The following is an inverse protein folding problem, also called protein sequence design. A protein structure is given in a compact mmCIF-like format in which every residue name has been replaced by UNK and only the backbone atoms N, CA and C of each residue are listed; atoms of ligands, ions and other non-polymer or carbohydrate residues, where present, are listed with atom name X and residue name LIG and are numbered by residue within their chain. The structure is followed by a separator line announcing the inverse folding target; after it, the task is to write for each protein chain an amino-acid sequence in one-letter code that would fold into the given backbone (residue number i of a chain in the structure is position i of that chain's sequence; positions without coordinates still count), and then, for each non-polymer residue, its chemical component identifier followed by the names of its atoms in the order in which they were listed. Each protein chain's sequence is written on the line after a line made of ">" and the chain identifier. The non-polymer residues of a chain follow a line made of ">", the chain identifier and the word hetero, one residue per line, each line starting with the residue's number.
data_IF_487587458726
#
_entry.id   IF_487587458726
#
_cell.length_a   1.000
_cell.length_b   1.000
_cell.length_c   1.000
_cell.angle_alpha   90.00
_cell.angle_beta   90.00
_cell.angle_gamma   90.00
#
_symmetry.space_group_name_H-M   'P 1'
#
loop_
_entity.id
_entity.type
_entity.pdbx_description
1 polymer ?
#
# COMPACT_ATOMS: atom_id res chain seq x y z
N UNK A 1 13.42 -15.19 17.49
CA UNK A 1 13.07 -14.29 18.35
C UNK A 1 11.36 -14.36 18.33
N UNK A 2 10.91 -14.20 19.61
CA UNK A 2 9.36 -14.93 19.31
C UNK A 2 8.61 -13.33 19.93
N UNK A 3 7.84 -12.83 19.56
CA UNK A 3 6.98 -11.32 20.35
C UNK A 3 5.61 -12.49 20.64
N UNK A 4 5.30 -12.16 21.68
CA UNK A 4 3.87 -12.54 21.98
C UNK A 4 3.04 -11.52 22.54
N UNK A 5 1.86 -11.53 22.06
CA UNK A 5 0.28 -10.66 23.18
C UNK A 5 -0.24 -11.99 23.39
N UNK A 6 -1.75 -11.59 24.08
CA UNK A 6 -2.33 -12.05 24.19
C UNK A 6 -3.47 -13.15 23.65
N UNK A 7 -3.45 -12.39 22.31
CA UNK A 7 -4.12 -12.79 21.32
C UNK A 7 -3.05 -13.64 19.82
N UNK A 8 -2.10 -13.18 19.81
CA UNK A 8 -1.52 -13.40 18.35
C UNK A 8 0.20 -13.26 19.30
N UNK A 9 0.88 -14.48 18.51
CA UNK A 9 2.22 -14.63 18.31
C UNK A 9 2.96 -13.48 16.96
N UNK A 10 4.01 -13.43 16.89
CA UNK A 10 4.54 -12.46 16.09
C UNK A 10 6.13 -13.28 15.99
N UNK A 11 6.40 -13.86 15.07
CA UNK A 11 7.98 -14.33 14.80
C UNK A 11 8.64 -13.36 13.86
N UNK A 12 9.54 -13.11 15.09
CA UNK A 12 10.36 -11.95 14.06
C UNK A 12 11.55 -12.72 12.83
N UNK A 13 11.22 -11.99 11.51
CA UNK A 13 11.88 -12.65 10.59
C UNK A 13 12.91 -11.44 10.16
N UNK A 14 13.09 -10.06 10.69
CA UNK A 14 13.86 -9.26 10.37
C UNK A 14 14.44 -8.49 11.70
N UNK A 15 15.56 -7.98 11.65
CA UNK A 15 15.75 -6.89 12.78
C UNK A 15 15.98 -5.80 11.65
N UNK A 16 15.23 -4.37 11.88
CA UNK A 16 14.99 -3.47 11.09
C UNK A 16 15.33 -2.05 11.41
N UNK A 17 15.53 -2.28 13.05
CA UNK A 17 16.35 -0.66 13.54
C UNK A 17 16.78 -0.77 15.03
N UNK A 18 17.70 -0.23 15.89
CA UNK A 18 17.34 -0.42 16.99
C UNK A 18 18.30 1.09 17.29
N UNK A 19 17.58 2.16 18.35
CA UNK A 19 18.37 2.85 19.26
C UNK A 19 17.87 2.83 20.46
N UNK A 20 18.32 3.43 21.37
CA UNK A 20 17.86 4.00 22.96
C UNK A 20 16.89 4.09 22.73
N UNK A 21 15.76 4.51 22.32
CA UNK A 21 14.62 4.46 22.35
C UNK A 21 13.33 3.32 21.89
N UNK A 22 13.98 3.38 21.16
CA UNK A 22 13.15 2.44 20.20
C UNK A 22 13.31 0.95 19.25
N UNK A 23 13.58 0.03 19.10
CA UNK A 23 13.70 -1.32 18.45
C UNK A 23 12.82 -1.82 17.39
N UNK A 24 13.10 -2.07 16.07
CA UNK A 24 11.52 -2.39 15.00
C UNK A 24 11.99 -3.70 14.72
N UNK A 25 11.27 -4.37 14.65
CA UNK A 25 10.94 -5.94 14.15
C UNK A 25 10.14 -5.78 12.30
N UNK A 26 10.20 -6.55 11.84
CA UNK A 26 9.29 -7.25 10.75
C UNK A 26 9.15 -8.79 11.21
N UNK A 27 7.90 -8.69 11.43
CA UNK A 27 7.70 -9.93 11.93
C UNK A 27 6.45 -10.48 10.83
N UNK A 28 6.33 -12.26 11.07
CA UNK A 28 5.06 -12.89 10.65
C UNK A 28 3.98 -13.30 11.76
N UNK A 29 2.73 -13.45 11.38
CA UNK A 29 1.75 -13.81 12.00
C UNK A 29 2.48 -15.54 12.10
N UNK A 30 2.30 -16.01 13.59
CA UNK A 30 2.74 -17.35 13.82
C UNK A 30 1.26 -18.75 12.60
N UNK A 31 0.63 -18.24 12.61
CA UNK A 31 -0.47 -18.97 11.84
C UNK A 31 -1.17 -18.33 10.31
N UNK A 32 0.14 -17.53 9.99
CA UNK A 32 -0.71 -16.85 8.61
C UNK A 32 0.51 -16.32 7.54
N UNK A 33 0.24 -15.69 6.56
CA UNK A 33 1.25 -15.35 5.88
C UNK A 33 1.38 -13.58 6.11
N UNK A 34 0.39 -13.44 7.11
CA UNK A 34 0.54 -11.83 7.23
C UNK A 34 2.09 -11.25 7.89
N UNK A 35 2.74 -9.71 7.18
CA UNK A 35 3.15 -8.94 8.09
C UNK A 35 3.16 -8.11 8.94
N UNK A 36 3.73 -7.90 9.60
CA UNK A 36 4.00 -6.73 10.44
C UNK A 36 5.12 -5.97 10.71
N UNK A 37 4.85 -4.73 10.89
CA UNK A 37 6.16 -3.90 11.60
C UNK A 37 6.07 -3.54 13.52
N UNK A 38 6.85 -3.80 13.91
CA UNK A 38 6.72 -4.21 15.48
C UNK A 38 7.78 -3.28 15.95
N UNK A 39 6.60 -2.04 17.02
CA UNK A 39 7.91 -1.34 17.41
C UNK A 39 7.94 -1.55 18.81
N UNK A 40 8.70 -1.83 19.31
CA UNK A 40 9.22 -1.85 20.80
C UNK A 40 9.17 -0.92 20.94
N UNK A 41 9.01 0.04 22.03
CA UNK A 41 8.94 1.08 22.79
C UNK A 41 9.99 1.13 24.41
N UNK A 42 11.12 1.16 24.19
CA UNK A 42 12.01 1.31 25.26
C UNK A 42 12.06 2.33 26.63
N UNK A 43 11.96 3.57 26.06
CA UNK A 43 11.22 5.14 26.76
C UNK A 43 10.35 5.18 27.55
N UNK A 44 10.50 4.66 29.01
CA UNK A 44 9.40 4.70 29.94
C UNK A 44 9.13 6.02 29.94
N UNK A 45 9.50 7.52 30.07
CA UNK A 45 8.78 8.88 29.93
C UNK A 45 8.14 9.22 29.04
N UNK A 46 8.38 8.16 27.93
CA UNK A 46 7.30 8.34 26.29
C UNK A 46 5.84 7.80 26.83
N UNK A 47 6.58 6.03 27.54
CA UNK A 47 5.42 5.14 27.34
C UNK A 47 3.51 5.84 27.89
N UNK A 48 3.68 6.63 28.53
CA UNK A 48 2.36 6.97 29.50
C UNK A 48 1.75 7.95 28.62
N UNK A 49 2.16 8.58 28.06
CA UNK A 49 1.16 9.61 26.77
C UNK A 49 1.29 9.13 25.72
N UNK A 50 2.05 7.95 25.11
CA UNK A 50 2.27 7.23 23.86
C UNK A 50 1.21 6.47 24.21
N UNK A 51 0.65 5.56 25.37
CA UNK A 51 -0.91 4.60 25.43
C UNK A 51 -1.98 5.45 25.04
N UNK A 52 -2.32 6.49 25.94
CA UNK A 52 -3.24 7.05 25.89
C UNK A 52 -3.56 7.44 24.15
N UNK A 53 -2.44 7.97 23.68
CA UNK A 53 -2.55 8.28 21.94
C UNK A 53 -2.89 6.70 20.99
N UNK A 54 -2.74 5.87 21.56
CA UNK A 54 -2.61 4.90 21.11
C UNK A 54 -4.07 4.25 20.96
N UNK A 55 -4.46 4.47 22.58
CA UNK A 55 -6.08 3.64 22.62
C UNK A 55 -7.01 4.12 21.61
N UNK A 56 -7.08 5.88 21.57
CA UNK A 56 -7.47 6.61 20.72
C UNK A 56 -7.46 6.14 19.25
N UNK A 57 -6.44 5.64 19.03
CA UNK A 57 -5.95 4.65 17.52
C UNK A 57 -6.91 4.22 17.37
N UNK A 58 -6.90 3.04 18.27
CA UNK A 58 -8.04 1.43 18.53
C UNK A 58 -9.02 1.87 18.32
N UNK A 59 -10.00 2.89 18.83
CA UNK A 59 -11.37 2.99 18.36
C UNK A 59 -11.75 3.45 17.30
N UNK A 60 -10.50 3.87 16.48
CA UNK A 60 -10.72 4.25 14.98
C UNK A 60 -10.23 3.46 13.82
N UNK A 61 -11.77 3.04 13.87
CA UNK A 61 -12.32 1.79 12.99
C UNK A 61 -11.47 1.96 11.84
N UNK A 62 -11.03 2.84 11.28
CA UNK A 62 -10.47 3.25 10.00
C UNK A 62 -9.08 2.89 9.47
N UNK A 63 -8.59 3.51 10.54
CA UNK A 63 -7.31 3.60 10.42
C UNK A 63 -6.51 1.80 10.78
N UNK A 64 -6.88 1.17 10.07
CA UNK A 64 -6.93 -0.55 9.74
C UNK A 64 -5.54 -0.70 9.94
N UNK A 65 -4.66 0.16 9.76
CA UNK A 65 -3.01 -0.07 9.64
C UNK A 65 -2.58 -0.48 10.77
N UNK A 66 -3.35 0.64 11.87
CA UNK A 66 -2.62 0.51 13.09
C UNK A 66 -3.56 -1.01 13.61
N UNK A 67 -2.49 -2.15 14.26
CA UNK A 67 -3.33 -3.36 14.60
C UNK A 67 -3.38 -3.72 15.76
N UNK A 68 -2.67 -3.11 16.63
CA UNK A 68 -2.84 -3.05 18.36
C UNK A 68 -1.52 -2.78 19.06
N UNK A 69 -1.56 -2.37 20.29
CA UNK A 69 -0.52 -2.27 20.94
C UNK A 69 -0.74 -3.07 22.20
N UNK A 70 0.59 -3.44 23.02
CA UNK A 70 0.43 -4.48 23.76
C UNK A 70 1.93 -4.23 25.23
N UNK A 71 1.69 -4.97 26.17
CA UNK A 71 3.00 -4.72 27.30
C UNK A 71 3.12 -6.29 26.92
N UNK A 72 4.66 -6.30 27.36
CA UNK A 72 5.31 -7.05 27.27
C UNK A 72 6.72 -6.65 28.20
N UNK A 73 7.63 -7.29 28.75
CA UNK A 73 8.51 -7.07 29.32
C UNK A 73 9.01 -5.46 30.08
N UNK A 74 8.14 -5.07 30.55
CA UNK A 74 8.43 -3.67 30.79
C UNK A 74 8.26 -2.36 29.28
N UNK A 75 8.01 -3.19 28.49
CA UNK A 75 8.61 -2.09 27.13
C UNK A 75 7.14 -2.02 26.57
N UNK A 76 6.61 -1.33 26.05
CA UNK A 76 5.27 -0.80 24.88
C UNK A 76 6.09 -1.37 23.51
N UNK A 77 5.06 -2.49 23.09
CA UNK A 77 4.66 -2.79 21.66
C UNK A 77 3.62 -2.28 21.19
N UNK A 78 3.97 -1.83 19.54
CA UNK A 78 3.15 -1.37 18.27
C UNK A 78 3.13 -2.22 17.29
N UNK A 79 1.95 -2.37 16.79
CA UNK A 79 1.75 -3.73 16.04
C UNK A 79 1.33 -2.89 14.49
N UNK A 80 2.06 -2.65 13.65
CA UNK A 80 1.64 -1.51 11.96
C UNK A 80 1.57 -2.87 11.12
N UNK A 81 0.45 -3.23 10.19
CA UNK A 81 0.69 -3.63 9.29
C UNK A 81 1.34 -3.39 8.28
N UNK A 82 2.49 -4.35 8.11
CA UNK A 82 3.94 -4.31 6.50
C UNK A 82 3.26 -4.27 5.12
N UNK A 83 3.52 -2.96 4.82
CA UNK A 83 3.31 -2.82 3.15
C UNK A 83 4.71 -3.92 2.32
N UNK A 84 3.99 -4.54 1.47
CA UNK A 84 4.68 -4.98 0.84
C UNK A 84 4.74 -4.40 -0.60
N UNK A 85 5.58 -4.65 -1.23
CA UNK A 85 5.56 -4.02 -2.60
C UNK A 85 7.34 -2.94 -3.31
N UNK A 86 7.41 -2.04 -4.36
CA UNK A 86 8.39 -1.02 -4.30
C UNK A 86 8.05 0.03 -3.58
N UNK A 87 9.07 0.59 -3.46
CA UNK A 87 8.78 2.00 -3.03
C UNK A 87 8.67 2.89 -3.94
N UNK A 88 8.20 3.92 -3.75
CA UNK A 88 8.05 5.27 -4.79
C UNK A 88 9.49 5.25 -4.46
N UNK A 89 10.18 5.64 -4.11
CA UNK A 89 11.26 5.71 -4.41
C UNK A 89 12.64 5.11 -5.36
N UNK A 90 12.13 3.90 -5.45
CA UNK A 90 12.58 3.01 -6.37
C UNK A 90 11.80 2.58 -7.48
N UNK A 91 10.51 2.94 -7.66
CA UNK A 91 9.77 3.31 -8.68
C UNK A 91 10.06 4.51 -9.98
N UNK A 92 10.25 5.88 -8.96
CA UNK A 92 10.44 6.56 -10.01
C UNK A 92 12.15 6.96 -10.35
N UNK A 93 13.34 6.01 -9.30
CA UNK A 93 14.69 5.96 -10.15
C UNK A 93 14.63 5.04 -10.76
N UNK A 94 14.13 3.76 -10.68
CA UNK A 94 14.18 2.73 -12.14
C UNK A 94 13.44 2.37 -13.13
N UNK A 95 12.48 3.78 -13.15
CA UNK A 95 11.36 3.49 -14.48
C UNK A 95 11.20 4.92 -14.63
N UNK A 96 11.14 5.52 -16.13
CA UNK A 96 10.46 6.57 -16.47
C UNK A 96 9.40 6.36 -16.25
N UNK A 97 8.19 6.62 -15.42
CA UNK A 97 7.09 6.99 -14.83
C UNK A 97 6.51 7.76 -15.85
N UNK A 98 5.34 7.50 -16.61
CA UNK A 98 4.81 8.57 -17.67
C UNK A 98 3.98 9.68 -16.95
N UNK A 99 3.20 10.65 -16.97
CA UNK A 99 2.95 12.25 -16.43
C UNK A 99 1.81 11.29 -15.64
N UNK A 100 0.85 10.73 -16.60
CA UNK A 100 -0.79 9.94 -15.80
C UNK A 100 -0.09 9.23 -14.94
N UNK A 101 0.49 8.21 -14.83
CA UNK A 101 0.85 7.14 -13.67
C UNK A 101 1.44 8.30 -12.42
N UNK A 102 2.35 9.11 -12.57
CA UNK A 102 2.60 9.86 -11.62
C UNK A 102 1.41 10.40 -10.90
N UNK A 103 0.72 11.15 -11.57
CA UNK A 103 -0.88 11.68 -11.41
C UNK A 103 -1.88 10.70 -10.57
N UNK A 104 -1.79 9.38 -11.27
CA UNK A 104 -2.77 8.15 -10.72
C UNK A 104 -1.96 7.66 -9.09
N UNK A 105 -0.62 7.72 -8.91
CA UNK A 105 0.40 7.71 -7.78
C UNK A 105 -0.09 8.57 -6.61
N UNK A 106 -0.02 9.95 -7.10
CA UNK A 106 -0.17 10.89 -6.07
C UNK A 106 -1.84 11.18 -5.75
N UNK A 107 -2.63 10.70 -6.96
CA UNK A 107 -4.15 10.58 -6.13
C UNK A 107 -4.29 9.05 -5.14
N UNK A 108 -3.63 8.15 -5.80
CA UNK A 108 -3.83 6.80 -4.62
C UNK A 108 -3.21 7.28 -3.66
N UNK A 109 -1.93 7.90 -3.28
CA UNK A 109 -1.43 8.23 -1.80
C UNK A 109 -1.97 9.27 -1.01
N UNK A 110 -3.02 9.95 -1.89
CA UNK A 110 -4.18 10.88 -0.91
C UNK A 110 -5.62 10.32 -0.66
N UNK A 111 -6.31 9.39 -1.50
CA UNK A 111 -6.98 8.57 -1.23
C UNK A 111 -7.28 7.98 -0.55
N UNK A 112 -5.64 6.80 0.15
CA UNK A 112 -5.51 6.26 1.29
C UNK A 112 -5.43 6.43 2.11
N UNK A 113 -5.14 7.68 2.57
CA UNK A 113 -5.30 8.72 3.34
C UNK A 113 -6.21 8.87 3.92
N UNK A 114 -7.37 9.00 2.94
CA UNK A 114 -8.56 9.72 3.66
C UNK A 114 -9.20 8.20 4.00
N UNK A 115 -9.06 7.09 3.16
CA UNK A 115 -9.49 5.94 3.36
C UNK A 115 -8.97 5.51 4.80
N UNK A 116 -8.04 5.29 5.63
CA UNK A 116 -7.42 4.98 6.71
C UNK A 116 -7.80 5.83 7.81
N UNK A 117 -8.00 7.40 7.31
CA UNK A 117 -8.76 8.07 8.64
C UNK A 117 -7.55 8.66 9.22
N UNK A 118 -6.18 8.60 8.75
CA UNK A 118 -4.68 8.57 9.17
C UNK A 118 -4.62 9.80 10.13
N UNK A 119 -4.24 9.31 11.07
CA UNK A 119 -3.83 10.61 12.54
C UNK A 119 -2.75 11.75 11.82
N UNK A 120 -2.53 12.86 12.01
CA UNK A 120 -1.06 13.42 11.54
C UNK A 120 0.24 13.28 11.71
N UNK A 121 0.11 12.32 13.06
CA UNK A 121 1.62 11.87 12.79
C UNK A 121 2.31 10.59 12.45
N UNK A 122 1.24 9.85 11.88
CA UNK A 122 1.37 8.46 11.35
C UNK A 122 1.68 8.69 9.61
N UNK A 123 0.86 10.31 9.36
CA UNK A 123 1.26 11.07 8.10
C UNK A 123 2.47 11.30 8.09
N UNK A 124 3.12 12.36 9.03
CA UNK A 124 4.47 12.74 8.80
C UNK A 124 5.70 11.51 9.49
N UNK A 125 4.94 10.42 9.86
CA UNK A 125 6.11 9.57 10.13
C UNK A 125 6.21 8.59 8.07
N UNK A 126 4.95 8.26 7.92
CA UNK A 126 5.09 7.29 6.36
C UNK A 126 5.23 8.84 5.40
N UNK A 127 5.10 9.68 5.06
CA UNK A 127 5.01 10.47 4.04
C UNK A 127 6.54 11.16 3.43
N UNK A 128 7.47 9.74 3.08
CA UNK A 128 8.95 9.61 2.59
C UNK A 128 8.52 8.67 1.72
N UNK A 129 9.23 9.03 0.67
CA UNK A 129 9.42 7.80 -1.00
C UNK A 129 9.93 6.59 -0.63
N UNK A 130 10.74 6.46 0.21
CA UNK A 130 10.92 5.27 0.81
C UNK A 130 10.28 4.31 1.36
N UNK A 131 9.32 5.15 2.40
CA UNK A 131 7.84 4.57 2.79
C UNK A 131 6.56 4.31 2.69
N UNK A 132 6.67 5.11 1.44
CA UNK A 132 5.18 4.88 0.14
C UNK A 132 5.41 4.05 -0.18
N UNK A 133 5.12 2.78 -0.75
CA UNK A 133 4.42 1.83 -1.25
C UNK A 133 3.98 1.39 -2.44
N UNK A 134 4.02 1.15 -3.18
CA UNK A 134 3.33 0.55 -4.58
C UNK A 134 3.29 -0.84 -5.15
N UNK A 135 2.03 -1.34 -4.76
CA UNK A 135 1.46 -2.76 -5.41
C UNK A 135 1.74 -2.51 -6.87
N UNK A 136 1.80 -3.98 -7.33
CA UNK A 136 1.43 -4.03 -9.02
C UNK A 136 0.31 -3.18 -9.39
N UNK A 137 -0.57 -2.85 -8.83
CA UNK A 137 -1.96 -2.32 -9.12
C UNK A 137 -1.80 -1.05 -9.04
N UNK A 138 -0.54 -0.10 -8.62
CA UNK A 138 -0.43 1.35 -8.29
C UNK A 138 -1.38 1.66 -6.80
N UNK A 139 -1.42 0.53 -6.22
CA UNK A 139 -2.27 1.12 -4.98
C UNK A 139 -1.12 1.30 -3.84
N UNK A 140 -1.59 2.17 -3.17
CA UNK A 140 -0.38 2.98 -2.17
C UNK A 140 -0.71 2.02 -1.12
N UNK A 141 0.39 2.30 -0.31
CA UNK A 141 0.29 1.15 1.23
C UNK A 141 1.36 2.55 1.64
N UNK A 142 1.73 2.49 3.20
CA UNK A 142 2.67 2.84 4.20
C UNK A 142 3.80 1.80 4.86
N UNK A 143 4.90 2.14 4.99
CA UNK A 143 5.42 2.04 6.11
C UNK A 143 5.53 2.76 6.78
N UNK A 144 5.40 2.51 8.29
CA UNK A 144 5.84 3.22 9.87
C UNK A 144 6.90 2.72 10.19
N UNK A 145 7.50 3.54 10.64
CA UNK A 145 9.05 4.16 11.34
C UNK A 145 8.76 3.98 12.61
N UNK A 146 7.85 5.33 13.61
CA UNK A 146 7.52 5.28 15.11
C UNK A 146 8.79 5.53 15.36
N UNK A 147 9.94 5.97 15.31
CA UNK A 147 10.79 5.96 16.00
C UNK A 147 11.02 7.43 16.85
N UNK A 148 9.90 8.29 16.55
CA UNK A 148 9.86 9.75 17.33
C UNK A 148 8.67 10.21 17.23
N UNK A 149 7.74 8.71 18.09
CA UNK A 149 6.64 8.41 19.05
C UNK A 149 6.24 8.99 19.86
N UNK A 150 7.31 9.05 20.71
CA UNK A 150 7.12 10.14 21.48
C UNK A 150 6.71 11.80 21.89
N UNK A 151 7.12 11.86 20.50
CA UNK A 151 6.93 13.74 19.79
C UNK A 151 5.55 13.54 18.99
N UNK A 152 4.30 12.78 19.25
CA UNK A 152 2.92 12.83 18.88
C UNK A 152 2.51 13.64 18.69
N UNK A 153 2.03 14.38 20.23
CA UNK A 153 1.50 16.02 20.41
C UNK A 153 2.14 16.63 19.98
N UNK A 154 3.10 16.83 19.48
CA UNK A 154 4.09 17.99 19.06
C UNK A 154 3.66 18.01 17.09
N UNK A 155 3.41 17.05 16.66
CA UNK A 155 3.21 16.47 15.23
C UNK A 155 1.54 17.97 15.45
N UNK A 156 1.76 18.69 14.30
CA UNK A 156 0.77 19.58 13.52
C UNK A 156 1.11 19.23 12.22
N UNK A 157 -0.45 19.81 11.24
CA UNK A 157 -1.01 19.49 9.72
C UNK A 157 0.29 20.27 8.76
N UNK A 158 0.70 21.06 9.70
CA UNK A 158 1.60 21.81 8.24
C UNK A 158 3.13 21.37 8.12
N UNK A 159 3.50 20.24 9.18
CA UNK A 159 4.51 19.21 8.87
C UNK A 159 3.77 18.25 8.09
N UNK A 160 2.33 17.80 8.01
CA UNK A 160 2.02 16.96 6.95
C UNK A 160 2.23 18.06 5.40
N UNK A 161 1.53 18.41 5.49
CA UNK A 161 1.93 19.28 3.99
C UNK A 161 3.22 19.65 3.85
N UNK A 162 4.15 19.54 4.45
CA UNK A 162 5.36 19.96 3.82
C UNK A 162 6.06 18.67 3.64
N UNK A 163 5.88 17.46 3.96
CA UNK A 163 5.98 16.04 3.62
C UNK A 163 5.27 15.54 2.41
N UNK A 164 4.17 16.57 2.27
CA UNK A 164 3.17 16.09 0.82
C UNK A 164 4.06 16.81 -0.40
N UNK A 165 4.18 18.00 0.26
CA UNK A 165 5.02 18.59 -1.07
C UNK A 165 6.39 18.14 -1.69
N UNK A 166 7.04 17.93 -0.66
CA UNK A 166 7.86 17.01 -0.94
C UNK A 166 8.11 15.74 -2.59
N UNK A 167 6.67 14.85 -1.70
CA UNK A 167 6.37 13.77 -2.53
C UNK A 167 5.83 14.49 -3.72
N UNK A 168 4.82 15.72 -4.04
CA UNK A 168 4.58 16.06 -5.36
C UNK A 168 5.50 16.49 -6.12
N UNK A 169 6.94 17.37 -5.22
CA UNK A 169 7.56 17.81 -5.99
C UNK A 169 8.74 16.53 -6.47
N UNK A 170 8.70 15.34 -5.86
CA UNK A 170 9.38 14.26 -6.76
C UNK A 170 8.41 13.78 -7.55
N UNK A 171 7.20 13.52 -7.56
CA UNK A 171 5.69 13.40 -8.80
C UNK A 171 6.37 14.01 -10.19
N UNK A 172 6.62 15.18 -10.16
CA UNK A 172 6.12 16.42 -11.14
C UNK A 172 7.51 16.83 -11.37
N UNK A 173 8.84 17.00 -10.75
CA UNK A 173 9.68 17.33 -10.77
C UNK A 173 10.65 18.04 -12.22
N UNK A 174 9.88 16.92 -13.26
CA UNK A 174 10.62 17.32 -14.42
C UNK A 174 9.66 18.87 -15.00
N UNK A 175 8.74 18.49 -14.69
CA UNK A 175 7.75 19.41 -15.41
C UNK A 175 8.13 20.66 -14.47
N UNK A 176 7.79 20.46 -13.33
CA UNK A 176 8.26 22.34 -12.42
C UNK A 176 9.60 22.67 -12.58
N UNK A 177 10.41 21.80 -13.24
CA UNK A 177 12.00 22.62 -13.89
C UNK A 177 12.09 22.30 -15.31
N UNK A 178 11.02 22.50 -16.09
CA UNK A 178 10.76 22.68 -17.54
C UNK A 178 9.79 23.93 -17.24
N UNK A 179 9.32 23.82 -16.22
CA UNK A 179 8.09 25.10 -15.96
C UNK A 179 6.92 24.66 -16.86
N UNK A 180 6.75 23.62 -17.17
CA UNK A 180 5.80 22.84 -17.99
C UNK A 180 4.44 22.64 -16.97
N UNK A 181 3.21 22.64 -17.37
CA UNK A 181 2.33 22.46 -16.39
C UNK A 181 1.91 23.38 -15.45
N UNK A 182 1.59 24.31 -15.86
CA UNK A 182 1.11 25.55 -14.48
C UNK A 182 0.17 25.11 -13.24
N UNK A 183 -0.51 24.10 -13.97
CA UNK A 183 -1.34 23.99 -12.87
C UNK A 183 -0.66 23.00 -11.63
N UNK A 184 0.45 21.82 -11.87
CA UNK A 184 1.18 21.32 -10.89
C UNK A 184 1.79 22.47 -10.10
N UNK A 185 2.53 23.61 -10.46
CA UNK A 185 3.31 24.44 -9.74
C UNK A 185 2.50 25.11 -9.18
N UNK A 186 1.21 25.80 -9.25
CA UNK A 186 0.12 26.64 -8.58
C UNK A 186 -0.38 25.47 -7.44
N UNK A 187 -0.96 24.30 -7.34
CA UNK A 187 -0.71 23.77 -6.95
C UNK A 187 -0.03 23.10 -5.67
N UNK A 188 1.69 23.07 -6.30
CA UNK A 188 2.64 22.86 -4.75
C UNK A 188 3.25 24.07 -4.58
N UNK A 189 2.65 25.35 -5.08
CA UNK A 189 2.70 26.75 -4.08
C UNK A 189 1.99 27.43 -3.44
N UNK A 190 0.65 26.68 -3.87
CA UNK A 190 -0.67 26.57 -2.29
C UNK A 190 -0.07 25.66 -1.53
N UNK A 191 0.51 24.89 -2.11
CA UNK A 191 0.92 24.01 -0.54
C UNK A 191 1.92 24.00 -0.05
N UNK A 192 2.73 24.69 -0.32
CA UNK A 192 3.87 25.59 0.08
C UNK A 192 3.47 26.17 0.98
N UNK A 193 2.35 26.94 0.89
CA UNK A 193 2.02 28.14 1.80
C UNK A 193 0.95 28.07 2.46
N UNK A 194 0.98 26.27 2.90
CA UNK A 194 -0.12 25.77 4.16
C UNK A 194 -1.50 26.35 3.55
N UNK A 195 -1.45 26.42 2.22
CA UNK A 195 -3.25 27.23 1.80
C UNK A 195 -4.26 25.94 2.31
N UNK A 196 -4.09 25.18 2.59
CA UNK A 196 -5.19 24.03 2.94
C UNK A 196 -5.31 23.48 4.20
N UNK A 197 -6.45 23.48 4.39
CA UNK A 197 -6.56 23.42 6.38
C UNK A 197 -6.65 21.74 6.95
N UNK A 198 -6.86 21.21 5.84
CA UNK A 198 -7.11 19.17 6.02
C UNK A 198 -6.22 18.37 5.23
N UNK A 199 -6.44 17.49 5.04
CA UNK A 199 -5.75 16.79 3.45
C UNK A 199 -7.13 16.19 2.78
N UNK A 200 -8.43 16.67 2.94
CA UNK A 200 -9.50 16.51 2.15
C UNK A 200 -9.80 17.54 1.12
N UNK A 201 -9.35 18.79 1.66
CA UNK A 201 -9.33 19.81 1.15
C UNK A 201 -7.97 19.71 -0.05
N UNK A 202 -6.60 19.02 0.09
CA UNK A 202 -5.62 18.76 -0.58
C UNK A 202 -6.05 17.89 -1.69
N UNK A 203 -6.81 17.02 -1.47
CA UNK A 203 -7.44 15.75 -2.17
C UNK A 203 -8.53 16.41 -3.31
N UNK A 204 -9.13 17.41 -2.85
CA UNK A 204 -9.94 17.93 -3.83
C UNK A 204 -9.31 19.11 -4.65
N UNK A 205 -7.87 19.83 -4.15
CA UNK A 205 -7.16 20.41 -4.88
C UNK A 205 -6.07 20.02 -5.96
N UNK A 206 -6.49 18.84 -5.67
CA UNK A 206 -5.24 17.43 -6.68
C UNK A 206 -6.44 17.72 -7.84
N UNK A 207 -7.41 16.82 -7.30
CA UNK A 207 -8.56 16.21 -8.11
C UNK A 207 -8.75 17.66 -9.11
N UNK A 208 -8.89 18.54 -9.14
CA UNK A 208 -9.28 19.41 -9.94
C UNK A 208 -7.55 19.78 -10.70
N UNK A 209 -6.54 20.19 -10.39
CA UNK A 209 -5.26 19.98 -10.89
C UNK A 209 -5.48 18.77 -11.95
N UNK A 210 -5.78 17.75 -11.70
CA UNK A 210 -5.78 16.48 -12.94
C UNK A 210 -6.63 16.89 -13.61
N UNK A 211 -7.23 17.06 -13.41
CA UNK A 211 -8.45 17.54 -14.36
C UNK A 211 -8.42 18.50 -15.22
N UNK A 212 -7.99 19.79 -14.56
CA UNK A 212 -7.04 21.17 -15.55
C UNK A 212 -5.92 20.51 -16.55
N UNK A 213 -5.03 19.43 -16.17
CA UNK A 213 -3.94 18.76 -16.75
C UNK A 213 -4.53 18.13 -17.94
N UNK A 214 -5.77 17.47 -17.96
CA UNK A 214 -6.41 16.51 -18.60
C UNK A 214 -6.61 17.72 -20.06
N UNK A 215 -7.53 18.07 -19.15
CA UNK A 215 -8.47 19.75 -20.56
C UNK A 215 -7.26 20.05 -21.59
N UNK A 216 -6.33 20.12 -20.78
CA UNK A 216 -4.93 20.96 -21.63
C UNK A 216 -4.27 20.27 -22.48
N UNK A 217 -4.26 18.51 -21.97
CA UNK A 217 -4.02 17.40 -22.97
C UNK A 217 -4.99 17.59 -24.38
N UNK A 218 -6.07 17.49 -23.98
CA UNK A 218 -7.52 17.47 -24.75
C UNK A 218 -7.44 18.33 -26.04
N UNK A 219 -7.29 19.47 -25.32
CA UNK A 219 -6.86 20.90 -26.19
C UNK A 219 -6.04 20.92 -27.28
N UNK A 220 -4.84 20.07 -26.72
CA UNK A 220 -3.58 20.18 -27.57
C UNK A 220 -2.84 21.66 -27.40
N UNK A 221 -3.29 22.24 -26.53
CA UNK A 221 -2.62 23.73 -26.05
C UNK A 221 -1.33 24.06 -25.79
N UNK A 222 -1.02 23.08 -24.77
CA UNK A 222 0.40 23.58 -23.98
C UNK A 222 1.33 22.36 -23.81
N UNK A 223 1.59 21.39 -24.63
CA UNK A 223 2.15 20.19 -24.80
C UNK A 223 3.01 19.84 -25.63
N UNK A 224 4.61 20.17 -25.61
CA UNK A 224 5.81 20.00 -26.85
C UNK A 224 5.39 18.74 -27.12
N UNK A 225 5.25 18.06 -28.17
CA UNK A 225 5.02 16.63 -28.74
C UNK A 225 6.97 16.40 -28.31
N UNK A 226 6.72 15.52 -26.94
CA UNK A 226 7.78 14.53 -26.68
C UNK A 226 7.47 13.11 -26.78
N UNK A 227 7.84 12.27 -27.17
CA UNK A 227 7.52 10.93 -27.14
C UNK A 227 6.89 9.77 -26.78
N UNK A 228 6.35 9.89 -25.57
CA UNK A 228 5.86 9.54 -24.52
C UNK A 228 4.18 9.32 -24.67
N UNK A 229 3.67 10.55 -25.79
CA UNK A 229 2.19 10.59 -25.87
C UNK A 229 1.90 9.49 -27.29
N UNK A 230 2.93 8.70 -27.50
CA UNK A 230 2.64 7.25 -28.41
C UNK A 230 2.48 6.08 -27.57
N UNK A 231 3.03 5.93 -26.68
CA UNK A 231 2.38 4.92 -25.31
C UNK A 231 0.87 5.42 -24.63
N UNK A 232 0.54 6.52 -24.62
CA UNK A 232 -0.71 6.67 -23.99
C UNK A 232 -2.05 6.51 -24.80
N UNK A 233 -2.22 6.62 -26.26
CA UNK A 233 -2.89 6.40 -26.95
C UNK A 233 -2.56 4.55 -26.93
N UNK A 234 -1.84 3.76 -26.42
CA UNK A 234 -1.88 2.52 -26.46
C UNK A 234 -2.16 1.59 -25.32
N UNK A 235 -2.10 2.40 -24.13
CA UNK A 235 -2.46 1.56 -22.74
C UNK A 235 -4.20 2.03 -22.94
N UNK A 236 -4.67 3.42 -23.20
CA UNK A 236 -6.24 3.51 -22.84
C UNK A 236 -7.22 2.29 -23.91
N UNK A 237 -6.50 1.92 -24.96
CA UNK A 237 -7.64 1.12 -25.69
C UNK A 237 -7.64 -0.69 -24.81
N UNK A 238 -6.29 -0.67 -23.81
CA UNK A 238 -6.17 -2.21 -23.20
C UNK A 238 -6.39 -2.40 -22.11
N UNK A 239 -6.79 -1.36 -21.56
CA UNK A 239 -7.26 -1.78 -20.18
C UNK A 239 -8.74 -2.58 -20.44
N UNK A 240 -9.75 -1.91 -21.13
CA UNK A 240 -11.35 -2.43 -21.18
C UNK A 240 -11.12 -4.14 -21.54
N UNK A 241 -10.24 -4.16 -22.75
CA UNK A 241 -9.66 -5.64 -23.15
C UNK A 241 -9.06 -6.36 -22.89
N UNK A 242 -8.22 -5.65 -21.85
CA UNK A 242 -7.48 -6.88 -20.95
C UNK A 242 -8.15 -7.30 -19.77
N UNK A 243 -9.35 -6.39 -19.09
CA UNK A 243 -10.70 -7.39 -18.12
C UNK A 243 -11.41 -8.18 -18.76
N UNK A 244 -11.27 -7.99 -20.39
CA UNK A 244 -12.84 -8.98 -20.92
C UNK A 244 -11.74 -10.31 -21.31
N UNK A 245 -10.28 -10.05 -22.03
CA UNK A 245 -9.22 -11.40 -22.15
C UNK A 245 -9.01 -12.34 -21.16
N UNK A 246 -8.94 -11.48 -19.73
CA UNK A 246 -8.72 -12.44 -18.66
C UNK A 246 -10.14 -12.93 -18.41
N UNK A 247 -11.12 -12.47 -18.19
CA UNK A 247 -12.89 -12.52 -18.18
C UNK A 247 -12.87 -14.30 -19.10
N UNK A 248 -12.36 -14.27 -20.52
CA UNK A 248 -12.40 -15.25 -21.41
C UNK A 248 -11.77 -16.52 -20.95
N UNK A 249 -10.47 -15.92 -20.89
CA UNK A 249 -9.47 -16.81 -20.01
C UNK A 249 -10.14 -17.85 -18.62
N UNK A 250 -10.34 -16.81 -17.73
CA UNK A 250 -11.04 -17.31 -16.31
C UNK A 250 -12.19 -18.43 -16.59
N UNK A 251 -13.05 -18.35 -17.93
CA UNK A 251 -14.27 -18.62 -18.29
C UNK A 251 -13.69 -20.13 -18.79
N UNK A 252 -12.34 -19.94 -19.72
CA UNK A 252 -12.37 -21.52 -20.54
C UNK A 252 -11.30 -22.29 -19.75
N UNK A 253 -10.89 -21.72 -18.76
CA UNK A 253 -10.06 -22.19 -17.69
C UNK A 253 -11.08 -22.77 -16.91
N UNK A 254 -12.11 -22.74 -16.46
CA UNK A 254 -13.37 -22.87 -15.09
C UNK A 254 -14.01 -24.38 -16.24
N UNK A 255 -14.39 -24.01 -17.62
CA UNK A 255 -15.14 -25.15 -18.86
C UNK A 255 -13.94 -26.15 -18.94
N UNK A 256 -12.41 -26.28 -18.88
CA UNK A 256 -11.49 -26.80 -19.18
C UNK A 256 -11.27 -27.89 -17.90
N UNK A 257 -11.60 -27.09 -16.71
CA UNK A 257 -11.64 -27.79 -15.21
C UNK A 257 -12.84 -28.32 -15.27
N UNK A 258 -13.64 -28.24 -15.85
CA UNK A 258 -15.05 -28.84 -15.50
C UNK A 258 -14.65 -30.18 -16.48
N UNK A 259 -14.46 -30.04 -17.71
CA UNK A 259 -14.78 -31.09 -18.96
C UNK A 259 -13.43 -32.24 -18.08
N UNK A 260 -12.86 -31.92 -17.42
CA UNK A 260 -11.42 -32.43 -16.62
C UNK A 260 -11.94 -33.30 -15.58
N UNK A 261 -12.88 -32.89 -14.72
CA UNK A 261 -13.36 -33.09 -13.83
C UNK A 261 -14.45 -34.16 -13.95
N UNK A 262 -15.37 -33.18 -15.08
CA UNK A 262 -16.43 -34.94 -15.44
C UNK A 262 -16.05 -35.46 -16.16
N UNK A 263 -14.86 -35.48 -16.65
CA UNK A 263 -13.87 -37.07 -17.48
C UNK A 263 -13.52 -37.57 -16.33
N UNK A 264 -12.68 -37.25 -15.39
CA UNK A 264 -12.25 -38.01 -14.13
C UNK A 264 -12.95 -38.88 -13.60
N UNK A 265 -15.06 -38.17 -13.51
CA UNK A 265 -15.67 -38.98 -12.37
C UNK A 265 -16.28 -39.84 -13.98
N UNK A 266 -16.18 -39.61 -14.49
CA UNK A 266 -16.60 -40.90 -15.83
C UNK A 266 -15.06 -42.14 -15.90
N UNK A 267 -14.61 -41.75 -15.81
CA UNK A 267 -13.30 -43.08 -15.36
C UNK A 267 -13.28 -43.61 -14.14
N UNK A 268 -13.59 -43.21 -12.91
CA UNK A 268 -13.85 -43.44 -12.08
C UNK A 268 -15.52 -44.39 -11.52
N UNK A 269 -16.14 -45.09 -13.25
CA UNK A 269 -16.91 -45.59 -13.36
C UNK A 269 -16.54 -46.99 -13.76
N UNK A 270 -15.98 -47.75 -13.10
CA UNK A 270 -15.25 -49.36 -13.91
C UNK A 270 -14.24 -49.99 -13.47
N UNK A 271 -13.99 -50.09 -11.95
CA UNK A 271 -12.85 -50.87 -11.27
C UNK A 271 -13.78 -51.98 -10.67
N UNK A 272 -14.75 -53.10 -11.46
CA UNK A 272 -14.59 -54.39 -10.13
C UNK A 272 -13.93 -54.73 -9.49
N UNK A 273 -13.85 -54.25 -8.17
CA UNK A 273 -13.46 -55.42 -7.71
C UNK A 273 -13.59 -56.78 -7.44
N UNK A 274 -13.10 -57.33 -8.15
CA UNK A 274 -13.52 -59.05 -8.39
C UNK A 274 -12.83 -59.33 -7.11
N UNK A 275 -13.60 -59.78 -6.00
CA UNK A 275 -13.35 -60.90 -4.90
C UNK A 275 -12.51 -62.14 -6.19
N UNK A 276 -11.43 -62.29 -6.13
CA UNK A 276 -10.77 -63.28 -6.30
C UNK A 276 -10.12 -63.82 -5.02
N UNK A 277 -11.10 -64.29 -3.82
CA UNK A 277 -10.48 -65.18 -2.89
C UNK A 277 -11.38 -65.57 -1.98
N UNK A 278 -12.03 -66.87 -2.13
CA UNK A 278 -13.07 -67.02 -0.74
C UNK A 278 -12.87 -68.85 -0.87
N UNK A 279 -11.89 -69.34 -0.25
CA UNK A 279 -11.50 -70.83 0.16
C UNK A 279 -11.33 -71.82 -1.04
N UNK A 280 -10.78 -72.86 -0.95
CA UNK A 280 -9.68 -73.70 -1.63
C UNK A 280 -10.70 -74.08 -2.97
N UNK A 281 -11.23 -73.36 -4.25
CA UNK A 281 -10.94 -73.72 -5.46
C UNK A 281 -10.68 -72.71 -6.80
N UNK A 282 -9.63 -73.23 -7.24
CA UNK A 282 -9.23 -72.58 -8.41
C UNK A 282 -9.63 -72.97 -9.97
N UNK A 283 -10.65 -71.68 -10.37
CA UNK A 283 -11.18 -71.98 -11.54
C UNK A 283 -10.17 -71.17 -12.78
N UNK A 284 -9.63 -72.53 -13.38
CA UNK A 284 -8.91 -71.83 -14.74
C UNK A 284 -9.49 -71.47 -16.06
#
# INVERSE_FOLDING_TARGET
>A
MLIQSLEKNYIVIKYSFSDSNVERYICQEETGSKRYTVVRIKNRLWIAGVVEFLMHQKENAHFTDFVSCFFSEECLYVVMRYAEGISLEEKLKNESSPLEERLAIGKGILKEILILDMPDYFLKDCLKAEHIILSAGLDAGFRYELRNIGDYSRVQFWQVQNSLLKIFQMLFGQEMKKKMLPPSIRFCDLLRKGGYRDVLEIYTAYDGMCREIQELSDSRKILPRTWDFRLWDRIKRRIPVFKRICAIVLMLLAAAFLIYTVHESMQEGGEKKSFKYIGTLEIR
#
